data_IF_755442821053
#
_entry.id   IF_755442821053
#
_cell.length_a   1.000
_cell.length_b   1.000
_cell.length_c   1.000
_cell.angle_alpha   90.00
_cell.angle_beta   90.00
_cell.angle_gamma   90.00
#
_symmetry.space_group_name_H-M   'P 1'
#
loop_
_entity.id
_entity.type
_entity.pdbx_description
1 polymer ?
#
# COMPACT_ATOMS: atom_id res chain seq x y z
N UNK A 1 42.96 -60.15 2.73
CA UNK A 1 41.11 -60.23 3.02
C UNK A 1 40.52 -59.30 3.82
N UNK A 2 40.61 -58.17 3.27
CA UNK A 2 39.13 -57.10 4.19
C UNK A 2 38.88 -55.90 2.88
N UNK A 3 38.34 -56.32 2.08
CA UNK A 3 38.12 -54.80 1.05
C UNK A 3 36.96 -55.02 -0.29
N UNK A 4 35.98 -56.37 0.01
CA UNK A 4 34.53 -56.86 -0.45
C UNK A 4 33.49 -56.12 0.21
N UNK A 5 33.22 -56.00 1.39
CA UNK A 5 32.32 -55.56 2.60
C UNK A 5 32.15 -54.28 2.52
N UNK A 6 33.31 -53.14 2.93
CA UNK A 6 33.41 -52.20 2.35
C UNK A 6 32.61 -51.26 1.19
N UNK A 7 32.79 -51.92 -0.28
CA UNK A 7 32.65 -51.60 -1.33
C UNK A 7 30.92 -52.18 -1.27
N UNK A 8 30.41 -53.10 -1.38
CA UNK A 8 29.36 -53.27 -0.91
C UNK A 8 27.86 -52.58 -0.09
N UNK A 9 28.79 -52.20 1.20
CA UNK A 9 27.84 -51.23 1.88
C UNK A 9 27.75 -50.00 1.06
N UNK A 10 28.88 -49.53 0.41
CA UNK A 10 28.89 -47.71 -0.43
C UNK A 10 27.92 -48.42 -1.30
N UNK A 11 28.19 -49.26 -2.16
CA UNK A 11 27.14 -49.63 -3.15
C UNK A 11 25.54 -49.32 -3.37
N UNK A 12 25.57 -50.60 -1.99
CA UNK A 12 23.98 -50.41 -1.69
C UNK A 12 23.27 -49.02 -0.68
N UNK A 13 23.96 -48.25 -0.17
CA UNK A 13 24.15 -46.82 0.03
C UNK A 13 23.62 -45.93 -0.84
N UNK A 14 24.66 -46.00 -1.56
CA UNK A 14 24.19 -45.08 -3.10
C UNK A 14 23.25 -45.11 -4.06
N UNK A 15 22.76 -46.81 -3.76
CA UNK A 15 21.48 -47.35 -4.21
C UNK A 15 20.02 -47.17 -3.67
N UNK A 16 20.45 -46.50 -2.82
CA UNK A 16 18.97 -46.38 -1.57
C UNK A 16 18.93 -44.71 -1.47
N UNK A 17 20.54 -44.16 -1.91
CA UNK A 17 20.23 -42.59 -1.79
C UNK A 17 19.47 -42.26 -3.17
N UNK A 18 19.74 -42.81 -4.42
CA UNK A 18 19.52 -42.37 -5.70
C UNK A 18 17.57 -42.93 -5.56
N UNK A 19 16.93 -44.31 -5.17
CA UNK A 19 15.77 -44.60 -4.61
C UNK A 19 15.07 -43.54 -4.27
N UNK A 20 15.85 -42.73 -2.86
CA UNK A 20 15.44 -41.99 -2.32
C UNK A 20 14.77 -40.23 -2.98
N UNK A 21 15.92 -39.98 -3.51
CA UNK A 21 16.27 -39.11 -4.79
C UNK A 21 14.46 -38.41 -5.66
N UNK A 22 14.49 -40.29 -6.43
CA UNK A 22 13.47 -40.46 -7.39
C UNK A 22 12.40 -40.62 -7.31
N UNK A 23 11.91 -40.83 -5.56
CA UNK A 23 10.87 -41.04 -4.99
C UNK A 23 10.43 -39.63 -4.52
N UNK A 24 11.66 -38.53 -3.90
CA UNK A 24 11.37 -37.46 -4.05
C UNK A 24 10.71 -36.28 -5.10
N UNK A 25 11.41 -37.25 -6.21
CA UNK A 25 11.40 -35.94 -7.68
C UNK A 25 9.78 -36.40 -8.05
N UNK A 26 9.34 -37.92 -8.01
CA UNK A 26 8.34 -38.53 -8.37
C UNK A 26 6.99 -37.38 -7.61
N UNK A 27 7.50 -37.42 -6.35
CA UNK A 27 6.18 -36.90 -5.81
C UNK A 27 6.00 -35.29 -5.69
N UNK A 28 7.17 -34.39 -6.22
CA UNK A 28 6.66 -33.03 -6.20
C UNK A 28 6.33 -33.32 -7.79
N UNK A 29 6.50 -34.03 -9.14
CA UNK A 29 5.75 -34.35 -10.31
C UNK A 29 4.04 -34.14 -10.13
N UNK A 30 4.41 -35.32 -9.09
CA UNK A 30 2.72 -36.27 -8.79
C UNK A 30 1.84 -34.90 -8.06
N UNK A 31 2.56 -34.02 -7.28
CA UNK A 31 1.76 -32.80 -7.10
C UNK A 31 1.95 -31.68 -7.66
N UNK A 32 2.57 -31.91 -8.49
CA UNK A 32 2.31 -30.30 -9.41
C UNK A 32 1.12 -30.63 -10.44
N UNK A 33 1.57 -32.08 -11.19
CA UNK A 33 -0.04 -32.70 -11.97
C UNK A 33 -1.41 -32.57 -11.32
N UNK A 34 -1.32 -32.83 -9.98
CA UNK A 34 -2.44 -32.53 -8.91
C UNK A 34 -2.93 -31.23 -8.98
N UNK A 35 -1.90 -30.02 -8.96
CA UNK A 35 -2.31 -29.01 -8.83
C UNK A 35 -2.55 -28.33 -9.87
N UNK A 36 -2.27 -28.68 -11.26
CA UNK A 36 -2.82 -28.21 -12.36
C UNK A 36 -3.56 -29.12 -12.77
N UNK A 37 -4.46 -30.08 -12.40
CA UNK A 37 -5.65 -30.55 -12.42
C UNK A 37 -6.59 -29.55 -11.64
N UNK A 38 -6.45 -29.48 -10.15
CA UNK A 38 -7.19 -29.00 -9.89
C UNK A 38 -7.34 -27.53 -10.33
N UNK A 39 -6.27 -26.62 -11.01
CA UNK A 39 -6.33 -25.53 -11.73
C UNK A 39 -7.57 -25.45 -12.77
N UNK A 40 -7.31 -26.51 -13.71
CA UNK A 40 -8.65 -26.90 -14.76
C UNK A 40 -9.74 -27.23 -14.46
N UNK A 41 -9.83 -28.18 -13.41
CA UNK A 41 -11.07 -28.29 -12.91
C UNK A 41 -11.55 -26.94 -12.32
N UNK A 42 -11.15 -26.32 -11.49
CA UNK A 42 -11.75 -25.07 -10.99
C UNK A 42 -12.24 -23.82 -11.94
N UNK A 43 -11.09 -24.17 -13.14
CA UNK A 43 -11.61 -23.33 -14.57
C UNK A 43 -12.73 -23.60 -15.18
N UNK A 44 -12.92 -24.73 -15.29
CA UNK A 44 -14.05 -25.52 -15.76
C UNK A 44 -15.14 -25.35 -15.30
N UNK A 45 -15.49 -25.50 -13.55
CA UNK A 45 -16.17 -25.26 -13.07
C UNK A 45 -16.53 -23.51 -12.94
N UNK A 46 -15.71 -22.90 -12.96
CA UNK A 46 -15.63 -21.37 -13.76
C UNK A 46 -16.53 -20.98 -14.39
N UNK A 47 -16.21 -21.85 -15.38
CA UNK A 47 -17.24 -21.55 -16.68
C UNK A 47 -18.77 -22.10 -16.72
N UNK A 48 -18.72 -23.27 -16.05
CA UNK A 48 -19.81 -23.24 -15.86
C UNK A 48 -20.78 -22.81 -14.71
N UNK A 49 -19.85 -22.47 -13.80
CA UNK A 49 -21.38 -21.48 -12.94
C UNK A 49 -21.33 -20.36 -13.46
N UNK A 50 -20.52 -19.75 -14.94
CA UNK A 50 -21.11 -18.58 -15.57
C UNK A 50 -21.83 -18.77 -16.52
N UNK A 51 -22.52 -19.89 -17.21
CA UNK A 51 -23.45 -20.49 -17.57
C UNK A 51 -25.01 -20.42 -17.00
N UNK A 52 -24.69 -20.80 -15.91
CA UNK A 52 -25.88 -21.29 -14.55
C UNK A 52 -26.49 -20.31 -14.09
N UNK A 53 -25.43 -19.55 -13.95
CA UNK A 53 -26.11 -17.61 -13.36
C UNK A 53 -26.71 -16.73 -13.65
N UNK A 54 -28.13 -17.28 -14.64
CA UNK A 54 -29.22 -16.02 -14.50
C UNK A 54 -30.27 -15.62 -13.89
N UNK A 55 -29.70 -16.70 -12.81
CA UNK A 55 -31.33 -16.40 -11.41
C UNK A 55 -30.55 -16.46 -10.33
N UNK A 56 -29.42 -15.26 -9.62
CA UNK A 56 -29.96 -14.87 -8.02
C UNK A 56 -29.52 -13.35 -8.06
N UNK A 57 -30.45 -12.95 -7.04
CA UNK A 57 -30.17 -11.14 -7.56
C UNK A 57 -29.53 -10.39 -6.73
N UNK A 58 -28.33 -10.29 -6.95
CA UNK A 58 -27.19 -9.20 -6.06
C UNK A 58 -26.24 -8.45 -7.50
N UNK A 59 -26.42 -8.93 -8.78
CA UNK A 59 -25.76 -8.32 -9.62
C UNK A 59 -26.53 -7.26 -10.64
N UNK A 60 -27.55 -6.03 -9.89
CA UNK A 60 -28.10 -5.49 -10.59
C UNK A 60 -27.54 -3.68 -10.29
N UNK A 61 -26.19 -3.66 -10.08
CA UNK A 61 -25.76 -2.41 -10.08
C UNK A 61 -25.59 -1.54 -11.37
N UNK A 62 -25.57 -0.28 -12.24
CA UNK A 62 -25.70 -0.54 -13.53
C UNK A 62 -23.64 0.10 -13.80
N UNK A 63 -23.51 -1.01 -14.10
CA UNK A 63 -21.69 -0.97 -14.01
C UNK A 63 -20.65 0.23 -14.20
N UNK A 64 -21.18 1.39 -13.91
CA UNK A 64 -20.24 2.28 -13.63
C UNK A 64 -21.22 3.01 -12.83
N UNK A 65 -20.55 2.85 -11.23
CA UNK A 65 -20.52 3.37 -10.31
C UNK A 65 -19.45 4.95 -10.22
N UNK A 66 -19.95 6.20 -9.58
CA UNK A 66 -19.05 7.44 -9.64
C UNK A 66 -18.07 6.83 -8.64
N UNK A 67 -17.01 7.52 -9.02
CA UNK A 67 -15.87 7.52 -7.89
C UNK A 67 -16.14 8.36 -6.58
N UNK A 68 -15.79 7.57 -5.26
CA UNK A 68 -16.23 8.08 -3.95
C UNK A 68 -15.07 8.85 -3.93
N UNK A 69 -15.63 9.64 -3.39
CA UNK A 69 -14.46 11.12 -2.22
C UNK A 69 -13.99 10.49 -1.09
N UNK A 70 -13.06 11.17 -0.77
CA UNK A 70 -12.89 11.34 0.69
C UNK A 70 -13.54 11.84 1.77
N UNK A 71 -13.99 12.86 1.54
CA UNK A 71 -15.47 13.85 1.88
C UNK A 71 -16.39 12.60 2.15
N UNK A 72 -16.89 12.38 1.71
CA UNK A 72 -17.77 10.87 1.69
C UNK A 72 -17.34 9.65 2.38
N UNK A 73 -16.20 9.06 2.39
CA UNK A 73 -15.84 8.17 3.25
C UNK A 73 -15.81 8.62 4.66
N UNK A 74 -15.29 9.65 5.16
CA UNK A 74 -15.04 10.65 5.88
C UNK A 74 -16.56 10.63 6.58
N UNK A 75 -17.74 11.09 5.88
CA UNK A 75 -18.95 11.77 6.93
C UNK A 75 -19.61 10.43 6.83
N UNK A 76 -19.33 9.25 6.22
CA UNK A 76 -20.01 7.93 6.81
C UNK A 76 -19.27 7.65 7.82
N UNK A 77 -18.12 7.72 7.89
CA UNK A 77 -17.61 7.27 9.01
C UNK A 77 -17.68 8.24 10.64
N UNK A 78 -17.98 9.49 10.28
CA UNK A 78 -18.98 10.21 11.49
C UNK A 78 -19.93 10.35 11.47
N UNK A 79 -20.83 9.30 10.66
CA UNK A 79 -22.28 8.79 10.97
C UNK A 79 -22.46 7.77 11.12
N UNK A 80 -21.94 7.08 11.36
CA UNK A 80 -21.68 5.19 11.39
C UNK A 80 -21.64 5.27 12.59
N UNK A 81 -21.73 4.36 12.83
CA UNK A 81 -21.82 3.69 15.18
C UNK A 81 -20.54 3.17 15.13
N UNK A 82 -19.35 4.13 15.39
CA UNK A 82 -18.44 3.47 15.92
C UNK A 82 -17.80 3.23 17.02
N UNK A 83 -19.07 2.95 18.21
CA UNK A 83 -18.41 2.90 19.31
C UNK A 83 -17.96 1.44 19.83
N UNK A 84 -18.33 0.21 19.18
CA UNK A 84 -17.32 -0.85 19.22
C UNK A 84 -15.65 -0.66 18.75
N UNK A 85 -15.33 0.53 17.85
CA UNK A 85 -14.60 0.28 17.76
C UNK A 85 -13.48 1.27 18.47
N UNK A 86 -14.49 2.30 18.73
CA UNK A 86 -13.70 3.95 20.17
C UNK A 86 -13.82 3.31 21.09
N UNK A 87 -14.33 1.69 21.79
CA UNK A 87 -14.08 1.53 23.14
C UNK A 87 -12.59 0.88 23.35
N UNK A 88 -11.99 0.39 21.85
CA UNK A 88 -10.83 -0.39 22.15
C UNK A 88 -9.50 0.34 21.83
N UNK A 89 -9.64 1.80 21.16
CA UNK A 89 -8.66 2.22 20.57
C UNK A 89 -7.71 2.21 21.64
N UNK A 90 -6.31 2.53 21.61
CA UNK A 90 -5.07 3.07 21.98
C UNK A 90 -4.50 4.16 21.29
N UNK A 91 -5.02 4.91 21.21
CA UNK A 91 -5.02 6.28 20.54
C UNK A 91 -3.11 7.21 20.72
N UNK A 92 -2.48 6.83 21.67
CA UNK A 92 -1.41 7.08 22.73
C UNK A 92 -0.57 6.46 23.44
N UNK A 93 0.48 6.09 23.41
CA UNK A 93 1.78 4.93 24.02
C UNK A 93 2.09 5.53 24.98
N UNK A 94 1.49 4.90 26.01
CA UNK A 94 1.89 5.33 27.43
C UNK A 94 3.34 5.23 27.59
N UNK A 95 3.39 6.20 28.26
CA UNK A 95 5.11 6.32 28.67
C UNK A 95 5.96 6.08 30.38
N UNK A 96 6.99 5.26 30.89
CA UNK A 96 7.19 5.88 31.91
C UNK A 96 7.01 7.39 32.19
N UNK A 97 6.76 7.35 33.73
CA UNK A 97 6.85 8.79 34.39
C UNK A 97 8.19 9.39 34.23
N UNK A 98 9.14 8.65 34.86
CA UNK A 98 10.55 9.63 33.99
C UNK A 98 10.13 9.98 32.83
N UNK A 99 9.85 9.72 31.43
CA UNK A 99 9.76 10.03 29.98
C UNK A 99 8.54 11.29 29.66
N UNK A 100 7.41 10.95 31.07
CA UNK A 100 6.46 11.77 31.32
C UNK A 100 6.53 13.57 31.48
N UNK A 101 8.05 13.64 32.18
CA UNK A 101 8.60 14.73 33.21
C UNK A 101 9.69 14.97 31.79
N UNK A 102 10.25 14.27 30.99
CA UNK A 102 10.94 14.94 29.92
C UNK A 102 10.40 15.20 28.59
N UNK A 103 8.81 14.81 28.52
CA UNK A 103 8.08 15.73 27.64
C UNK A 103 7.57 17.00 27.91
N UNK A 104 7.72 17.46 28.98
CA UNK A 104 7.18 19.18 29.33
C UNK A 104 8.33 20.34 28.71
N UNK A 105 9.65 19.47 28.56
CA UNK A 105 10.81 20.07 28.05
C UNK A 105 11.27 19.70 26.72
N UNK A 106 11.17 18.32 26.43
CA UNK A 106 11.53 18.24 24.64
C UNK A 106 10.90 17.38 24.36
N UNK A 107 9.69 17.21 24.57
CA UNK A 107 8.36 16.02 24.08
C UNK A 107 7.77 16.96 23.39
N UNK A 108 6.93 16.38 21.90
CA UNK A 108 6.21 16.76 20.87
C UNK A 108 4.98 17.72 21.55
N UNK A 109 4.53 18.60 21.00
CA UNK A 109 3.55 19.08 20.95
C UNK A 109 2.57 18.78 21.33
N UNK A 110 1.76 18.86 22.74
CA UNK A 110 0.51 18.48 22.79
C UNK A 110 -0.39 18.49 21.84
N UNK A 111 -1.33 17.90 21.15
CA UNK A 111 -2.40 17.97 20.33
C UNK A 111 -3.82 18.54 21.16
N UNK A 112 -4.27 19.59 20.24
CA UNK A 112 -4.99 20.48 20.44
C UNK A 112 -6.43 19.93 20.97
N UNK A 113 -7.28 20.26 22.49
CA UNK A 113 -8.16 19.24 22.35
C UNK A 113 -9.70 19.31 21.65
N UNK A 114 -9.84 20.36 20.74
CA UNK A 114 -10.74 20.33 19.82
C UNK A 114 -10.13 19.71 18.34
N UNK A 115 -8.80 18.63 18.19
CA UNK A 115 -8.84 17.57 17.28
C UNK A 115 -9.18 16.45 18.11
N UNK A 116 -8.99 16.31 19.25
CA UNK A 116 -9.05 14.86 20.16
C UNK A 116 -10.11 13.45 19.28
N UNK A 117 -11.18 14.23 19.35
CA UNK A 117 -12.18 13.82 18.64
C UNK A 117 -11.71 12.76 16.44
N UNK A 118 -11.23 13.80 15.91
CA UNK A 118 -10.31 13.48 14.92
C UNK A 118 -9.56 12.76 15.00
N UNK A 119 -9.15 12.55 16.16
CA UNK A 119 -7.19 11.49 16.22
C UNK A 119 -8.58 10.17 16.65
N UNK A 120 -9.35 10.06 17.83
CA UNK A 120 -9.89 9.41 17.59
C UNK A 120 -10.87 8.03 16.70
N UNK A 121 -11.16 9.57 15.70
CA UNK A 121 -11.94 8.85 14.52
C UNK A 121 -10.92 7.73 13.77
N UNK A 122 -9.65 8.83 13.60
CA UNK A 122 -8.55 7.67 12.63
C UNK A 122 -8.01 6.44 13.76
N UNK A 123 -8.25 6.13 14.84
CA UNK A 123 -8.02 4.76 15.19
C UNK A 123 -9.19 4.25 15.16
N UNK A 124 -10.33 4.65 15.30
CA UNK A 124 -11.30 3.85 15.02
C UNK A 124 -12.01 3.07 13.82
N UNK A 125 -11.53 4.46 12.69
CA UNK A 125 -11.53 3.77 11.22
C UNK A 125 -10.59 2.72 10.89
N UNK A 126 -8.95 2.84 11.55
CA UNK A 126 -8.20 1.37 11.40
C UNK A 126 -8.31 0.62 12.39
N UNK A 127 -9.14 0.79 13.07
CA UNK A 127 -9.77 -0.79 13.76
C UNK A 127 -11.10 -1.19 13.02
N UNK A 128 -11.47 -0.50 12.55
CA UNK A 128 -12.76 -1.12 11.68
C UNK A 128 -12.43 -2.13 10.65
N UNK A 129 -12.83 -3.61 10.15
CA UNK A 129 -12.59 -4.55 9.21
C UNK A 129 -13.38 -3.96 7.73
N UNK A 130 -13.04 -4.57 7.03
CA UNK A 130 -14.04 -4.23 5.75
C UNK A 130 -15.19 -4.94 6.22
N UNK A 131 -16.55 -4.63 5.83
CA UNK A 131 -17.62 -5.30 5.79
C UNK A 131 -18.42 -5.02 4.17
N UNK A 132 -18.86 -6.24 4.20
CA UNK A 132 -19.49 -6.25 2.92
C UNK A 132 -20.97 -5.95 2.38
N UNK A 133 -21.73 -6.18 3.61
CA UNK A 133 -22.83 -4.85 3.91
C UNK A 133 -22.67 -3.52 3.58
N UNK A 134 -21.43 -3.20 3.74
CA UNK A 134 -21.37 -1.50 3.66
C UNK A 134 -21.03 -1.43 1.86
N UNK A 135 -21.99 -0.29 1.44
CA UNK A 135 -21.57 -0.10 0.00
C UNK A 135 -20.54 0.91 -0.08
N UNK A 136 -20.12 1.65 1.13
CA UNK A 136 -19.78 2.50 0.28
C UNK A 136 -17.94 2.31 0.60
N UNK A 137 -17.26 0.64 1.58
CA UNK A 137 -16.52 0.22 1.49
C UNK A 137 -16.18 -1.06 0.51
N UNK A 138 -16.76 -1.37 -0.51
CA UNK A 138 -17.04 -1.67 -2.06
C UNK A 138 -16.61 -0.54 -2.86
N UNK A 139 -17.50 0.47 -3.05
CA UNK A 139 -16.75 1.63 -3.89
C UNK A 139 -15.54 1.95 -3.71
N UNK A 140 -15.23 2.40 -2.25
CA UNK A 140 -13.69 2.56 -2.39
C UNK A 140 -12.62 1.77 -2.94
N UNK A 141 -13.02 -0.52 -2.62
CA UNK A 141 -12.48 -0.25 -3.22
C UNK A 141 -12.55 -0.32 -5.03
N UNK A 142 -13.56 -0.29 -5.57
CA UNK A 142 -13.94 0.05 -6.91
C UNK A 142 -13.06 1.49 -7.52
N UNK A 143 -13.19 2.26 -6.67
CA UNK A 143 -12.56 3.64 -6.94
C UNK A 143 -11.34 3.67 -7.39
N UNK A 144 -10.40 2.92 -6.09
CA UNK A 144 -9.41 3.09 -5.96
C UNK A 144 -8.73 2.01 -7.47
N UNK A 145 -9.18 0.93 -7.89
CA UNK A 145 -9.10 -0.03 -8.64
C UNK A 145 -9.09 1.06 -9.92
N UNK A 146 -10.14 1.59 -10.40
CA UNK A 146 -10.34 2.77 -11.62
C UNK A 146 -9.88 3.69 -11.59
N UNK A 147 -8.97 4.26 -10.73
CA UNK A 147 -7.91 5.81 -11.04
C UNK A 147 -6.78 5.01 -11.26
N UNK A 148 -6.44 3.94 -10.70
CA UNK A 148 -5.21 2.89 -11.01
C UNK A 148 -4.85 2.44 -12.30
N UNK A 149 -5.88 1.91 -12.89
CA UNK A 149 -5.88 0.96 -13.57
C UNK A 149 -6.92 1.51 -15.00
N UNK A 150 -6.91 3.09 -14.74
CA UNK A 150 -7.90 3.65 -15.69
C UNK A 150 -9.05 3.04 -16.67
N UNK A 151 -9.13 1.90 -15.73
CA UNK A 151 -10.81 1.38 -15.92
C UNK A 151 -12.12 1.90 -15.71
N UNK A 152 -12.92 2.39 -16.32
CA UNK A 152 -14.15 3.06 -16.48
C UNK A 152 -15.49 2.20 -15.56
N UNK A 153 -15.47 0.38 -15.66
CA UNK A 153 -16.41 -0.46 -15.13
C UNK A 153 -15.90 -0.66 -13.85
N UNK A 154 -16.71 -1.02 -13.02
CA UNK A 154 -17.56 -1.90 -11.73
C UNK A 154 -16.42 -3.11 -11.79
N UNK A 155 -15.61 -3.83 -11.02
CA UNK A 155 -15.09 -4.89 -10.84
C UNK A 155 -15.63 -5.42 -9.90
N UNK A 156 -15.84 -6.65 -9.85
CA UNK A 156 -16.26 -7.72 -8.87
C UNK A 156 -15.73 -7.32 -7.36
N UNK A 157 -16.87 -7.86 -6.70
CA UNK A 157 -15.57 -7.70 -5.05
C UNK A 157 -14.65 -8.44 -4.81
N UNK A 158 -14.51 -9.97 -5.32
CA UNK A 158 -13.63 -10.87 -5.66
C UNK A 158 -12.92 -10.95 -6.66
N UNK A 159 -11.72 -11.36 -6.53
CA UNK A 159 -11.01 -12.02 -8.47
C UNK A 159 -9.74 -11.85 -8.41
N UNK A 160 -8.99 -11.82 -9.21
CA UNK A 160 -7.55 -11.63 -9.43
C UNK A 160 -6.72 -10.34 -10.22
N UNK A 161 -7.76 -9.87 -10.49
CA UNK A 161 -7.65 -8.47 -10.65
C UNK A 161 -7.20 -7.54 -9.76
N UNK A 162 -7.43 -8.14 -8.59
CA UNK A 162 -6.98 -7.74 -7.27
C UNK A 162 -5.00 -7.46 -7.47
N UNK A 163 -5.06 -8.47 -7.57
CA UNK A 163 -3.33 -8.72 -7.43
C UNK A 163 -2.72 -8.06 -8.94
N UNK A 164 -3.34 -7.15 -10.23
CA UNK A 164 -3.26 -5.95 -10.75
C UNK A 164 -2.35 -4.93 -9.63
N UNK A 165 -3.19 -4.74 -9.19
CA UNK A 165 -3.02 -3.45 -8.62
C UNK A 165 -2.26 -3.81 -6.68
N UNK A 166 -1.54 -5.02 -6.69
CA UNK A 166 -0.40 -5.77 -5.76
C UNK A 166 -1.39 -5.72 -4.31
N UNK A 167 -2.61 -6.03 -4.15
CA UNK A 167 -3.38 -7.05 -2.95
C UNK A 167 -2.87 -8.25 -3.15
N UNK A 168 -2.95 -9.15 -1.98
CA UNK A 168 -2.42 -10.81 -1.59
C UNK A 168 -4.01 -11.61 -2.34
N UNK A 169 -4.17 -12.18 -3.38
CA UNK A 169 -4.61 -13.34 -3.74
C UNK A 169 -5.88 -12.28 -4.51
N UNK A 170 -7.43 -12.97 -4.21
CA UNK A 170 -8.76 -12.48 -4.96
C UNK A 170 -9.39 -11.82 -4.09
N UNK A 171 -8.84 -11.75 -2.33
CA UNK A 171 -9.44 -10.52 -1.82
C UNK A 171 -8.84 -9.43 -0.89
N UNK A 172 -9.40 -8.42 -1.17
CA UNK A 172 -8.36 -7.29 -0.54
C UNK A 172 -8.45 -7.03 1.02
N UNK A 173 -9.73 -7.67 1.77
CA UNK A 173 -9.99 -7.44 3.00
C UNK A 173 -8.90 -8.25 3.96
N UNK A 174 -8.02 -9.06 3.42
CA UNK A 174 -7.69 -10.17 3.95
C UNK A 174 -6.30 -9.41 4.10
N UNK A 175 -5.54 -8.53 3.18
CA UNK A 175 -4.31 -7.42 3.68
C UNK A 175 -4.78 -6.03 4.35
N UNK A 176 -6.13 -6.59 5.42
CA UNK A 176 -6.41 -5.23 6.03
C UNK A 176 -6.21 -5.17 7.71
N UNK A 177 -5.68 -6.93 7.74
CA UNK A 177 -5.79 -7.17 9.57
C UNK A 177 -5.38 -6.20 10.35
N UNK A 178 -4.00 -5.38 9.69
CA UNK A 178 -3.63 -4.45 11.06
C UNK A 178 -3.59 -3.04 11.14
N UNK A 179 -4.42 -2.63 10.16
CA UNK A 179 -4.64 -1.40 9.55
C UNK A 179 -6.30 -1.00 9.48
N UNK A 180 -6.90 -1.74 9.26
CA UNK A 180 -8.40 -1.89 9.15
C UNK A 180 -8.91 -0.66 7.81
N UNK A 181 -9.87 -0.01 7.63
CA UNK A 181 -10.51 0.87 6.70
C UNK A 181 -9.55 1.69 6.37
N UNK A 182 -8.62 1.89 7.53
CA UNK A 182 -7.81 3.15 7.22
C UNK A 182 -6.82 3.17 6.19
N UNK A 183 -6.35 1.52 5.84
CA UNK A 183 -5.31 1.64 4.48
C UNK A 183 -5.91 1.60 2.96
N UNK A 184 -7.31 1.25 3.33
CA UNK A 184 -8.26 1.55 2.31
C UNK A 184 -8.53 3.16 1.94
N UNK A 185 -8.66 4.39 2.69
CA UNK A 185 -9.01 5.07 2.64
C UNK A 185 -7.63 5.85 2.54
N UNK A 186 -6.34 5.67 3.04
CA UNK A 186 -4.93 5.97 2.53
C UNK A 186 -4.49 5.75 0.93
N UNK A 187 -5.06 4.23 0.32
CA UNK A 187 -4.46 3.92 -0.87
C UNK A 187 -5.79 4.71 -1.82
N UNK A 188 -7.00 5.20 -1.57
CA UNK A 188 -8.06 6.11 -2.35
C UNK A 188 -7.26 7.43 -1.92
N UNK A 189 -6.73 8.12 -0.83
CA UNK A 189 -6.47 9.26 -0.92
C UNK A 189 -4.94 10.06 -1.56
N UNK A 190 -4.42 8.79 -2.10
CA UNK A 190 -3.52 9.13 -3.12
C UNK A 190 -3.78 8.90 -4.39
N UNK A 191 -4.42 8.24 -4.82
CA UNK A 191 -5.17 8.47 -5.97
C UNK A 191 -6.19 9.33 -6.40
N UNK A 192 -7.26 10.22 -5.32
CA UNK A 192 -7.64 11.05 -5.83
C UNK A 192 -7.64 12.38 -6.52
N UNK A 193 -6.19 12.65 -6.41
CA UNK A 193 -5.96 14.42 -6.89
C UNK A 193 -4.75 14.01 -7.93
N UNK A 194 -5.10 14.79 -9.26
CA UNK A 194 -4.40 14.57 -10.42
C UNK A 194 -2.10 14.65 -10.66
N UNK A 195 -1.70 15.15 -9.47
CA UNK A 195 -0.46 15.01 -8.83
C UNK A 195 0.12 13.90 -8.30
N UNK A 196 -1.24 13.54 -7.21
CA UNK A 196 -0.34 12.16 -5.52
C UNK A 196 -1.18 11.28 -7.10
N UNK A 197 -1.80 11.35 -8.30
CA UNK A 197 -1.94 10.13 -8.70
C UNK A 197 -1.60 9.43 -10.13
N UNK A 198 -0.63 10.85 -10.68
CA UNK A 198 0.76 10.68 -11.25
C UNK A 198 1.40 10.01 -10.26
N UNK A 199 1.76 10.20 -9.21
CA UNK A 199 2.80 9.56 -8.50
C UNK A 199 2.44 7.85 -7.72
N UNK A 200 1.26 8.10 -7.64
CA UNK A 200 0.78 6.64 -7.58
C UNK A 200 0.77 5.78 -8.85
N UNK A 201 0.65 5.99 -9.84
CA UNK A 201 1.13 5.50 -11.33
C UNK A 201 2.58 5.11 -11.54
N UNK A 202 3.27 6.35 -11.20
CA UNK A 202 4.94 6.23 -11.40
C UNK A 202 5.13 4.68 -10.38
N UNK A 203 4.79 5.17 -9.31
CA UNK A 203 4.83 3.75 -8.06
C UNK A 203 4.77 2.23 -8.63
N UNK A 204 2.99 2.29 -8.61
CA UNK A 204 2.97 0.98 -9.23
C UNK A 204 3.26 0.78 -10.46
N UNK A 205 3.95 1.39 -11.43
CA UNK A 205 4.73 0.82 -12.43
C UNK A 205 6.00 0.62 -12.45
N UNK A 206 6.99 1.02 -11.57
CA UNK A 206 7.76 0.62 -10.74
C UNK A 206 7.30 -0.97 -9.98
N UNK A 207 6.60 -0.61 -8.98
CA UNK A 207 6.18 -1.94 -8.35
C UNK A 207 6.20 -3.44 -9.47
N UNK A 208 6.39 -3.05 -10.59
CA UNK A 208 5.78 -4.20 -11.34
C UNK A 208 6.99 -4.62 -12.23
N UNK A 209 8.17 -3.71 -12.01
CA UNK A 209 9.69 -4.04 -12.71
C UNK A 209 10.25 -5.00 -12.37
N UNK A 210 10.83 -5.73 -13.43
CA UNK A 210 11.54 -7.12 -13.57
C UNK A 210 12.01 -7.50 -11.68
N UNK A 211 13.03 -6.46 -11.67
CA UNK A 211 13.85 -6.35 -10.31
C UNK A 211 13.54 -5.88 -9.03
N UNK A 212 12.71 -4.99 -9.37
CA UNK A 212 12.87 -3.55 -8.47
C UNK A 212 10.56 -3.90 -7.90
N UNK A 213 10.58 -4.94 -8.61
CA UNK A 213 9.27 -5.27 -8.35
C UNK A 213 8.54 -5.11 -6.51
N UNK A 214 7.51 -5.12 -6.33
CA UNK A 214 6.91 -5.30 -4.78
C UNK A 214 5.16 -5.59 -5.57
N UNK A 215 4.62 -5.34 -4.06
CA UNK A 215 3.08 -5.44 -4.37
C UNK A 215 2.55 -4.40 -3.53
N UNK A 216 2.32 -3.02 -4.74
CA UNK A 216 1.56 -1.87 -4.58
C UNK A 216 1.15 -1.60 -3.20
N UNK A 217 -0.51 -2.77 -3.24
CA UNK A 217 -1.13 -2.29 -2.11
C UNK A 217 -0.69 -2.42 -0.82
N UNK A 218 -0.24 -3.35 -0.49
CA UNK A 218 0.36 -4.22 0.38
C UNK A 218 1.20 -3.27 1.11
N UNK A 219 2.52 -2.95 0.04
CA UNK A 219 3.64 -1.78 0.51
C UNK A 219 2.61 -0.31 1.10
N UNK A 220 1.81 0.05 0.33
CA UNK A 220 1.27 0.98 1.19
C UNK A 220 0.37 0.95 2.05
N UNK A 221 -0.69 -1.02 2.36
CA UNK A 221 -0.78 -0.84 4.08
C UNK A 221 -0.01 -0.93 5.19
N UNK A 222 1.34 -1.67 5.04
CA UNK A 222 2.26 -1.54 5.52
C UNK A 222 2.82 0.38 6.04
N UNK A 223 2.80 1.13 4.83
CA UNK A 223 3.37 2.49 5.15
C UNK A 223 1.88 3.20 5.95
N UNK A 224 0.74 2.42 5.81
CA UNK A 224 -0.49 3.04 6.97
C UNK A 224 -0.28 2.51 8.13
N UNK A 225 0.70 1.62 8.56
CA UNK A 225 0.90 1.03 9.52
C UNK A 225 1.75 1.71 10.60
N UNK A 226 2.93 2.41 9.65
CA UNK A 226 3.81 3.34 9.96
C UNK A 226 3.36 4.72 10.90
N UNK A 227 2.18 5.40 9.94
CA UNK A 227 1.70 6.38 9.91
C UNK A 227 0.63 6.67 11.06
N UNK A 228 -0.02 5.03 11.23
CA UNK A 228 -0.62 4.73 12.62
C UNK A 228 0.43 5.14 13.96
N UNK A 229 1.53 4.46 13.71
CA UNK A 229 2.45 4.51 14.99
C UNK A 229 3.35 5.85 14.91
N UNK A 230 3.65 6.95 14.22
CA UNK A 230 3.78 8.09 13.99
C UNK A 230 2.57 9.26 14.99
N UNK A 231 1.39 8.57 14.82
CA UNK A 231 0.36 9.07 15.13
C UNK A 231 0.28 8.73 16.72
N UNK A 232 0.56 7.55 17.16
CA UNK A 232 0.27 7.24 18.63
C UNK A 232 1.43 6.99 19.28
N UNK A 233 2.79 8.20 18.92
CA UNK A 233 3.78 8.36 19.10
C UNK A 233 3.68 10.31 19.42
N UNK A 234 2.98 10.83 19.07
CA UNK A 234 2.62 12.04 18.96
C UNK A 234 3.60 12.70 18.03
N UNK A 235 4.21 12.64 16.75
CA UNK A 235 4.74 12.71 16.10
C UNK A 235 4.24 13.97 14.93
N UNK A 236 2.89 13.94 14.84
CA UNK A 236 2.10 14.90 13.97
C UNK A 236 1.57 15.63 14.73
N UNK A 237 1.36 15.93 15.82
CA UNK A 237 1.02 16.74 16.95
C UNK A 237 1.11 18.34 16.32
N UNK A 238 2.24 18.84 16.20
CA UNK A 238 2.85 19.92 15.68
C UNK A 238 2.19 20.33 14.14
N UNK A 239 1.93 19.74 13.61
CA UNK A 239 1.33 19.82 12.05
C UNK A 239 -0.13 19.37 12.03
N UNK A 240 -0.43 18.42 13.15
CA UNK A 240 -2.07 19.23 13.24
C UNK A 240 -2.36 20.06 14.00
N UNK A 241 -1.83 20.53 14.88
CA UNK A 241 -1.98 21.76 15.64
C UNK A 241 -2.22 23.32 14.84
N UNK A 242 -0.92 23.00 13.59
CA UNK A 242 -0.68 23.97 12.77
C UNK A 242 -2.03 24.24 11.67
N UNK A 243 -2.43 23.00 11.28
CA UNK A 243 -3.10 22.70 9.95
C UNK A 243 -4.55 22.94 10.66
N UNK A 244 -4.77 23.16 11.83
CA UNK A 244 -6.70 22.42 12.74
C UNK A 244 -6.79 21.38 12.41
N UNK A 245 -6.29 20.18 11.52
CA UNK A 245 -7.11 19.08 10.85
C UNK A 245 -6.17 17.81 10.70
N UNK A 246 -6.49 16.79 11.80
CA UNK A 246 -5.49 15.83 12.08
C UNK A 246 -5.59 14.72 10.51
N UNK A 247 -6.97 14.28 10.02
CA UNK A 247 -7.41 14.11 9.33
C UNK A 247 -6.55 14.17 7.64
N UNK A 248 -6.13 15.21 7.39
CA UNK A 248 -5.82 16.03 6.56
C UNK A 248 -4.07 15.62 6.70
N UNK A 249 -3.82 15.77 7.93
CA UNK A 249 -2.13 15.61 8.29
C UNK A 249 -2.08 13.75 8.14
N UNK A 250 -2.68 13.32 8.45
CA UNK A 250 -2.28 11.85 8.63
C UNK A 250 -2.25 11.10 7.34
N UNK A 251 -3.32 11.82 6.55
CA UNK A 251 -3.42 11.68 4.92
C UNK A 251 -2.38 12.10 3.78
N UNK A 252 -1.56 13.51 4.18
CA UNK A 252 -0.56 14.00 3.71
C UNK A 252 0.22 13.14 3.90
N UNK A 253 0.68 12.43 5.10
CA UNK A 253 1.65 12.27 5.51
C UNK A 253 1.95 10.84 4.80
N UNK A 254 0.98 10.28 4.93
CA UNK A 254 0.93 9.01 3.96
C UNK A 254 1.29 9.01 3.01
N UNK A 255 1.21 9.88 1.80
CA UNK A 255 1.91 10.08 0.81
C UNK A 255 2.92 10.57 0.71
N UNK A 256 3.42 11.47 1.74
CA UNK A 256 5.00 11.83 1.71
C UNK A 256 5.78 10.74 1.89
N UNK A 257 5.18 10.00 2.72
CA UNK A 257 6.18 8.97 3.43
C UNK A 257 5.98 7.84 1.85
N UNK A 258 4.89 7.91 1.32
CA UNK A 258 5.27 6.54 -0.10
C UNK A 258 5.84 7.00 -0.98
N UNK A 259 6.21 8.66 -1.46
CA UNK A 259 7.05 9.49 -2.03
C UNK A 259 8.47 9.28 -1.76
N UNK A 260 8.41 9.15 -0.27
CA UNK A 260 9.92 8.71 0.18
C UNK A 260 10.56 7.26 -0.32
N UNK A 261 9.44 7.03 0.14
CA UNK A 261 9.81 5.29 -0.40
C UNK A 261 10.21 5.27 -1.73
N UNK A 262 9.05 5.49 -2.21
CA UNK A 262 9.65 5.79 -4.12
C UNK A 262 10.88 5.46 -4.74
N UNK A 263 11.02 7.14 -3.79
CA UNK A 263 12.76 8.19 -4.32
C UNK A 263 14.04 6.70 -3.55
N UNK A 264 13.39 6.70 -2.64
CA UNK A 264 14.71 5.55 -1.98
C UNK A 264 14.47 4.15 -2.81
N UNK A 265 13.45 3.77 -3.05
CA UNK A 265 13.18 2.55 -3.95
C UNK A 265 13.84 2.29 -5.34
N UNK A 266 13.65 3.15 -6.37
CA UNK A 266 14.01 4.00 -7.42
C UNK A 266 15.13 4.10 -7.39
N UNK A 267 15.68 5.06 -6.84
CA UNK A 267 17.48 5.72 -6.79
C UNK A 267 18.60 4.28 -6.40
N UNK A 268 18.19 3.73 -5.44
CA UNK A 268 18.87 2.64 -4.97
C UNK A 268 19.01 1.34 -5.86
N UNK A 269 17.73 1.23 -6.66
CA UNK A 269 17.67 -0.08 -7.19
C UNK A 269 17.27 -1.27 -6.37
N UNK A 270 16.55 -1.00 -5.09
CA UNK A 270 16.04 -1.92 -4.01
C UNK A 270 14.95 -2.87 -4.66
N UNK A 271 15.22 -4.06 -4.53
CA UNK A 271 14.15 -5.36 -4.41
C UNK A 271 13.45 -5.86 -3.34
N UNK A 272 12.55 -6.49 -3.42
CA UNK A 272 11.73 -6.82 -2.60
C UNK A 272 12.49 -7.77 -1.62
N UNK A 273 13.47 -8.48 -1.58
CA UNK A 273 14.41 -8.97 -0.53
C UNK A 273 14.77 -7.99 0.87
N UNK A 274 14.88 -7.19 0.12
CA UNK A 274 15.64 -6.08 1.34
C UNK A 274 14.53 -4.94 1.27
N UNK A 275 12.99 -5.44 1.48
CA UNK A 275 12.22 -4.19 1.72
C UNK A 275 11.99 -4.26 3.27
N UNK A 276 12.27 -5.11 3.83
CA UNK A 276 12.23 -5.17 5.25
C UNK A 276 13.44 -3.66 6.35
N UNK A 277 14.56 -3.62 5.62
CA UNK A 277 15.43 -2.62 6.10
C UNK A 277 14.83 -1.26 5.40
N UNK A 278 14.41 -1.23 4.36
CA UNK A 278 14.08 -0.11 3.64
C UNK A 278 12.70 0.46 4.70
N UNK A 279 11.99 -0.51 5.30
CA UNK A 279 10.89 -0.08 5.59
C UNK A 279 11.45 0.39 7.39
N UNK A 280 12.51 0.05 8.02
CA UNK A 280 13.05 0.23 9.06
C UNK A 280 13.49 1.85 8.72
N UNK A 281 14.66 1.95 7.62
CA UNK A 281 14.52 3.08 7.47
C UNK A 281 14.07 4.55 7.56
N UNK A 282 12.75 3.93 6.57
CA UNK A 282 11.26 5.14 6.79
C UNK A 282 10.92 4.83 8.11
N UNK A 283 10.75 4.27 8.93
CA UNK A 283 10.10 4.34 10.13
C UNK A 283 10.85 4.99 10.96
N UNK A 284 12.30 4.85 10.92
CA UNK A 284 13.52 5.87 11.34
C UNK A 284 13.56 7.32 10.97
N UNK A 285 13.01 7.60 9.67
CA UNK A 285 12.89 8.86 9.15
C UNK A 285 11.55 9.73 9.70
N UNK A 286 10.36 8.51 9.85
CA UNK A 286 9.57 9.03 10.18
C UNK A 286 9.64 9.83 11.52
N UNK A 287 10.26 8.97 12.25
CA UNK A 287 10.07 9.60 14.08
C UNK A 287 10.99 10.58 13.98
N UNK A 288 12.17 11.02 13.24
CA UNK A 288 13.06 11.45 13.67
C UNK A 288 12.49 13.14 12.73
N UNK A 289 12.27 13.04 11.57
CA UNK A 289 12.01 14.03 10.52
C UNK A 289 10.72 13.84 9.77
N UNK A 290 9.72 13.88 10.72
CA UNK A 290 7.92 14.25 10.20
C UNK A 290 7.95 14.74 9.30
N UNK A 291 8.41 16.86 9.67
CA UNK A 291 8.48 17.44 8.83
C UNK A 291 8.61 17.43 7.88
N UNK A 292 9.86 16.78 7.31
CA UNK A 292 11.16 16.72 6.36
C UNK A 292 9.89 16.02 5.13
N UNK A 293 9.11 15.44 5.23
CA UNK A 293 8.59 14.26 4.39
C UNK A 293 6.91 15.03 4.12
N UNK A 294 6.44 16.18 4.68
CA UNK A 294 5.20 16.54 4.59
C UNK A 294 5.73 17.95 3.61
N UNK A 295 6.79 18.09 3.82
CA UNK A 295 7.92 19.35 2.80
C UNK A 295 7.71 19.46 1.63
N UNK A 296 8.78 17.85 1.89
CA UNK A 296 9.30 17.15 0.51
C UNK A 296 7.96 16.67 -0.57
N UNK A 297 7.15 16.52 -0.02
CA UNK A 297 5.49 16.46 -0.78
C UNK A 297 5.17 17.73 -1.16
N UNK A 298 4.52 18.70 -0.64
CA UNK A 298 3.84 20.11 -1.08
C UNK A 298 5.38 20.74 -2.04
N UNK A 299 6.64 20.44 -2.04
CA UNK A 299 7.76 20.78 -3.03
C UNK A 299 7.49 19.97 -4.47
N UNK A 300 7.02 18.59 -4.05
CA UNK A 300 6.82 17.67 -5.48
C UNK A 300 5.74 17.93 -6.03
N UNK A 301 4.57 18.01 -5.00
CA UNK A 301 3.27 19.06 -6.03
C UNK A 301 3.24 19.91 -6.23
N UNK A 302 3.93 21.48 -5.97
CA UNK A 302 3.98 22.36 -6.38
C UNK A 302 4.99 22.39 -7.80
N UNK A 303 5.93 21.24 -7.67
CA UNK A 303 7.15 21.00 -8.85
C UNK A 303 5.91 20.56 -10.48
N UNK A 304 5.25 20.09 -10.14
CA UNK A 304 4.33 19.18 -11.09
C UNK A 304 3.54 19.75 -11.30
N UNK A 305 2.37 21.12 -10.52
CA UNK A 305 1.43 22.27 -10.60
C UNK A 305 2.24 23.23 -12.09
N UNK A 306 3.74 23.50 -12.01
CA UNK A 306 4.08 24.54 -12.37
C UNK A 306 4.55 23.66 -13.73
N UNK A 307 4.94 22.75 -13.74
CA UNK A 307 5.08 22.22 -15.33
C UNK A 307 3.95 21.67 -15.65
N UNK A 308 2.82 21.38 -15.58
CA UNK A 308 1.34 21.60 -16.11
C UNK A 308 1.28 22.60 -16.47
N UNK A 309 1.27 23.85 -15.85
CA UNK A 309 1.04 25.45 -16.04
C UNK A 309 1.93 25.88 -17.12
N UNK A 310 2.75 25.56 -17.50
CA UNK A 310 3.83 25.46 -18.17
C UNK A 310 3.80 24.44 -19.94
N UNK A 311 3.07 23.58 -19.28
CA UNK A 311 3.18 22.78 -20.79
C UNK A 311 1.69 22.84 -21.85
N UNK A 312 0.81 23.47 -20.73
CA UNK A 312 -0.49 24.24 -21.15
C UNK A 312 -0.15 25.76 -22.32
N UNK A 313 0.93 26.08 -21.63
CA UNK A 313 1.02 27.58 -22.05
C UNK A 313 2.06 27.44 -23.88
N UNK A 314 2.17 26.11 -24.02
CA UNK A 314 3.24 25.59 -25.09
C UNK A 314 2.72 25.57 -26.01
N UNK A 315 2.69 26.16 -27.68
CA UNK A 315 1.39 25.72 -28.78
C UNK A 315 2.16 24.14 -29.48
N UNK A 316 1.47 23.28 -29.82
CA UNK A 316 1.80 21.86 -30.32
C UNK A 316 2.99 21.67 -31.10
N UNK A 317 3.45 22.36 -31.41
CA UNK A 317 4.87 23.25 -32.87
C UNK A 317 6.37 22.35 -32.26
N UNK A 318 6.34 22.04 -31.06
CA UNK A 318 7.49 21.89 -29.91
C UNK A 318 7.98 20.56 -29.68
N UNK A 319 7.58 19.65 -29.90
CA UNK A 319 7.13 18.60 -29.20
C UNK A 319 8.83 17.38 -29.01
N UNK A 320 9.69 17.92 -30.19
CA UNK A 320 10.39 16.89 -30.31
C UNK A 320 11.80 17.26 -29.22
N UNK A 321 11.56 18.22 -28.72
CA UNK A 321 12.76 19.17 -27.45
C UNK A 321 12.65 18.93 -25.81
N UNK A 322 11.46 18.20 -26.11
CA UNK A 322 10.85 18.43 -24.84
C UNK A 322 11.10 16.97 -24.10
N UNK A 323 11.30 16.08 -24.92
CA UNK A 323 11.28 14.52 -24.52
C UNK A 323 12.79 14.85 -23.91
N UNK A 324 14.05 15.56 -23.99
CA UNK A 324 15.36 15.90 -24.02
C UNK A 324 15.12 16.69 -22.11
N UNK A 325 14.20 17.49 -22.50
CA UNK A 325 14.45 18.62 -20.85
C UNK A 325 13.63 17.64 -20.17
N UNK A 326 12.86 16.72 -20.26
CA UNK A 326 12.04 15.86 -19.38
C UNK A 326 13.03 15.10 -18.49
N UNK A 327 14.08 14.06 -19.49
CA UNK A 327 14.96 13.36 -18.71
C UNK A 327 16.14 14.53 -18.25
N UNK A 328 16.55 15.79 -18.32
CA UNK A 328 17.43 16.50 -18.13
C UNK A 328 16.84 17.43 -16.36
N UNK A 329 15.56 17.32 -16.09
CA UNK A 329 14.93 18.12 -14.98
C UNK A 329 15.02 16.75 -14.17
N UNK A 330 14.36 15.68 -14.56
CA UNK A 330 14.35 14.29 -13.91
C UNK A 330 16.29 14.05 -13.26
N UNK A 331 17.27 15.06 -14.29
CA UNK A 331 18.78 14.43 -13.51
C UNK A 331 18.69 15.80 -12.70
N UNK A 332 18.60 16.54 -12.45
CA UNK A 332 18.59 18.01 -11.85
C UNK A 332 17.78 18.12 -10.76
N UNK A 333 16.57 16.87 -10.40
CA UNK A 333 15.61 17.08 -9.43
C UNK A 333 16.74 15.59 -8.20
N UNK A 334 17.46 14.68 -9.02
CA UNK A 334 18.55 14.04 -8.78
C UNK A 334 20.10 14.71 -8.02
N UNK A 335 20.25 15.58 -8.37
CA UNK A 335 21.58 16.20 -7.59
C UNK A 335 20.62 17.37 -6.73
N UNK A 336 19.89 18.01 -6.18
CA UNK A 336 19.63 18.90 -5.07
C UNK A 336 19.86 18.16 -3.83
N UNK A 337 19.64 16.70 -3.97
CA UNK A 337 19.87 16.03 -2.56
C UNK A 337 21.08 16.30 -1.78
N UNK A 338 22.48 16.43 -2.73
CA UNK A 338 23.75 16.07 -2.28
C UNK A 338 23.95 16.85 -1.46
N UNK A 339 23.39 18.30 -1.82
CA UNK A 339 23.70 19.88 -0.90
C UNK A 339 23.27 19.40 0.58
N UNK A 340 22.53 18.90 1.58
CA UNK A 340 22.42 19.03 2.81
C UNK A 340 22.74 17.22 3.49
N UNK A 341 23.59 17.16 2.98
CA UNK A 341 24.06 16.16 3.95
C UNK A 341 25.35 16.80 5.21
#
# INVERSE_FOLDING_TARGET
>A
MMDGDSELIMQTERMDDNKAAAVYKHRLLVDNDYAKQELEKAQTEWETVNSTRSDTNVNSWPGNTEIITIDDVISHFKSADMSIYMANIVPVIERSKLASLFRLIWGPPVLDSSLDDERKLVFAIASCPFHNEEIVHLRVLQSIYKLLTNNQNDCPRYGSHWEQIGFQGNDPSTDLRGVGFLGLLHLLYIVMNPQTLSLARDILQLSRDEKQNFPFAVMGINLTRIVLQALREERLNKECNRKKNVILVVNEFYVGIFLHLYNIWSKNNVTIESSGFILKDVESTVKKRPKVLLRNLEDYINTKNKLETNSSKLNPAQTTQETRIFSDIESELRFVDDEIT
#
